data_IF_014551553047
#
_entry.id   IF_014551553047
#
_cell.length_a   1.000
_cell.length_b   1.000
_cell.length_c   1.000
_cell.angle_alpha   90.00
_cell.angle_beta   90.00
_cell.angle_gamma   90.00
#
_symmetry.space_group_name_H-M   'P 1'
#
loop_
_entity.id
_entity.type
_entity.pdbx_description
1 polymer ?
#
# COMPACT_ATOMS: atom_id res chain seq x y z
N UNK A 1 10.17 -8.16 -7.69
CA UNK A 1 9.68 -9.46 -7.90
C UNK A 1 8.41 -10.01 -8.47
N UNK A 2 7.84 -10.93 -8.70
CA UNK A 2 6.56 -11.66 -9.05
C UNK A 2 5.85 -10.53 -9.35
N UNK A 3 5.15 -10.33 -8.12
CA UNK A 3 4.14 -9.16 -8.19
C UNK A 3 3.99 -7.99 -8.88
N UNK A 4 5.04 -7.13 -8.99
CA UNK A 4 5.63 -6.22 -9.13
C UNK A 4 5.63 -6.29 -10.45
N UNK A 5 6.14 -7.35 -11.45
CA UNK A 5 6.30 -7.73 -13.13
C UNK A 5 4.75 -8.03 -13.66
N UNK A 6 3.86 -8.96 -12.68
CA UNK A 6 2.31 -8.63 -13.04
C UNK A 6 1.89 -7.43 -13.08
N UNK A 7 1.72 -6.62 -12.43
CA UNK A 7 1.27 -5.11 -11.67
C UNK A 7 1.92 -4.36 -12.86
N UNK A 8 3.14 -4.19 -13.46
CA UNK A 8 3.92 -3.74 -14.76
C UNK A 8 3.15 -3.99 -15.85
N UNK A 9 2.96 -5.81 -16.38
CA UNK A 9 2.63 -5.69 -16.96
C UNK A 9 0.74 -5.67 -17.62
N UNK A 10 -0.02 -5.13 -16.18
CA UNK A 10 -1.19 -5.25 -16.09
C UNK A 10 -1.41 -3.67 -16.23
N UNK A 11 -0.88 -2.76 -16.12
CA UNK A 11 -0.45 -1.05 -16.56
C UNK A 11 -0.29 -0.78 -18.19
N UNK A 12 1.03 -2.13 -18.38
CA UNK A 12 1.39 -1.27 -19.47
C UNK A 12 0.12 -1.71 -20.43
N UNK A 13 -0.52 -2.87 -20.06
CA UNK A 13 -1.78 -3.49 -20.93
C UNK A 13 -2.89 -2.24 -20.76
N UNK A 14 -2.95 -1.38 -20.35
CA UNK A 14 -4.24 -0.49 -20.37
C UNK A 14 -3.64 1.33 -20.66
N UNK A 15 -2.55 1.30 -21.13
CA UNK A 15 -1.91 2.89 -21.01
C UNK A 15 -2.79 3.67 -21.74
N UNK A 16 -3.27 3.16 -22.70
CA UNK A 16 -3.68 3.45 -23.85
C UNK A 16 -5.42 4.27 -23.72
N UNK A 17 -6.29 3.19 -22.82
CA UNK A 17 -7.91 2.92 -22.29
C UNK A 17 -7.76 3.43 -21.09
N UNK A 18 -6.98 4.40 -20.12
CA UNK A 18 -7.16 5.05 -19.15
C UNK A 18 -6.42 6.33 -18.72
N UNK A 19 -7.08 6.80 -17.76
CA UNK A 19 -7.06 8.55 -17.31
C UNK A 19 -5.61 8.27 -15.92
N UNK A 20 -5.36 7.30 -15.89
CA UNK A 20 -4.34 7.02 -14.85
C UNK A 20 -4.74 5.80 -13.73
N UNK A 21 -4.01 5.13 -12.76
CA UNK A 21 -4.28 4.13 -11.60
C UNK A 21 -4.56 4.41 -10.38
N UNK A 22 -5.06 3.32 -10.03
CA UNK A 22 -5.32 3.45 -8.32
C UNK A 22 -4.34 1.96 -7.69
N UNK A 23 -3.39 2.28 -7.56
CA UNK A 23 -3.03 0.36 -6.58
C UNK A 23 -3.39 0.35 -5.49
N UNK A 24 -4.09 -0.67 -5.08
CA UNK A 24 -4.48 -1.43 -3.81
C UNK A 24 -3.75 -2.62 -3.13
N UNK A 25 -3.24 -2.03 -2.11
CA UNK A 25 -2.75 -3.18 -1.16
C UNK A 25 -1.03 -3.42 -1.98
N UNK A 26 -1.29 -3.10 -3.14
CA UNK A 26 0.81 -2.76 -3.41
C UNK A 26 1.25 -1.09 -3.37
N UNK A 27 2.81 -0.52 -2.85
CA UNK A 27 3.16 -1.54 -1.94
C UNK A 27 3.40 -1.63 -0.65
N UNK A 28 3.65 -3.33 -0.45
CA UNK A 28 3.58 -3.34 1.72
C UNK A 28 4.31 -3.29 2.01
N UNK A 29 6.06 -3.18 1.89
CA UNK A 29 6.75 -2.53 2.43
C UNK A 29 7.88 -1.47 1.62
N UNK A 30 8.90 -0.89 2.53
CA UNK A 30 9.44 -0.16 1.87
C UNK A 30 10.35 -0.30 0.61
N UNK A 31 10.87 -1.70 0.65
CA UNK A 31 11.38 -2.41 -0.25
C UNK A 31 10.99 -2.70 -1.89
N UNK A 32 9.65 -3.38 -1.55
CA UNK A 32 8.49 -2.71 -2.70
C UNK A 32 8.27 -1.46 -3.24
N UNK A 33 8.46 -0.45 -2.13
CA UNK A 33 8.80 1.07 -2.38
C UNK A 33 9.57 1.24 -3.39
N UNK A 34 11.00 0.99 -2.98
CA UNK A 34 11.43 1.62 -4.20
C UNK A 34 11.87 0.65 -5.40
N UNK A 35 11.43 -0.54 -5.32
CA UNK A 35 11.57 -1.05 -6.76
C UNK A 35 10.42 -0.64 -7.68
N UNK A 36 8.86 -0.43 -7.02
CA UNK A 36 8.07 -0.09 -7.99
C UNK A 36 8.58 1.58 -8.59
N UNK A 37 9.06 2.32 -7.93
CA UNK A 37 9.31 3.68 -8.42
C UNK A 37 10.42 3.56 -8.92
N UNK A 38 11.45 2.81 -9.46
CA UNK A 38 12.48 2.75 -10.01
C UNK A 38 12.23 1.78 -11.23
N UNK A 39 11.21 0.97 -11.64
CA UNK A 39 10.62 0.25 -12.74
C UNK A 39 9.35 0.52 -13.29
N UNK A 40 9.03 1.09 -12.52
CA UNK A 40 7.19 1.96 -12.87
C UNK A 40 7.48 3.45 -12.91
N UNK A 41 7.78 3.74 -12.08
CA UNK A 41 7.75 5.50 -11.30
C UNK A 41 7.18 6.22 -9.76
N UNK A 42 7.12 7.39 -10.00
CA UNK A 42 7.07 7.52 -8.56
C UNK A 42 5.38 7.74 -8.39
N UNK A 43 4.15 7.66 -7.54
CA UNK A 43 2.86 7.99 -7.50
C UNK A 43 3.00 9.15 -7.38
N UNK A 44 1.60 9.81 -8.06
CA UNK A 44 1.32 11.01 -7.80
C UNK A 44 0.76 11.59 -6.91
N UNK A 45 0.11 10.50 -5.97
CA UNK A 45 -0.50 10.81 -4.52
C UNK A 45 0.01 8.87 -3.92
N UNK A 46 -0.17 9.02 -2.57
CA UNK A 46 -0.40 7.93 -1.72
C UNK A 46 -1.83 8.47 -0.57
N UNK A 47 -2.73 7.35 -0.81
CA UNK A 47 -3.45 7.32 0.00
C UNK A 47 -3.16 6.35 1.31
N UNK A 48 -3.17 6.89 2.88
CA UNK A 48 -3.36 6.24 3.96
C UNK A 48 -4.51 6.27 4.25
N UNK A 49 -4.71 5.12 4.29
CA UNK A 49 -6.33 4.90 5.15
C UNK A 49 -6.16 4.68 6.73
N UNK A 50 -5.60 5.72 7.33
CA UNK A 50 -5.34 5.34 9.10
C UNK A 50 -6.72 5.01 9.75
N UNK A 51 -6.51 3.57 10.15
CA UNK A 51 -7.38 3.27 11.01
C UNK A 51 -7.10 2.83 12.60
N UNK A 52 -7.68 2.36 13.73
CA UNK A 52 -6.71 1.73 14.64
C UNK A 52 -7.11 0.57 15.22
N UNK A 53 -6.18 -0.27 15.38
CA UNK A 53 -6.53 -1.57 15.43
C UNK A 53 -7.75 -2.20 16.59
N UNK A 54 -8.33 -1.20 17.29
CA UNK A 54 -9.20 -1.72 17.70
C UNK A 54 -10.41 -1.85 16.83
N UNK A 55 -10.61 -0.30 15.55
CA UNK A 55 -11.51 -0.50 15.23
C UNK A 55 -11.72 -1.56 14.05
N UNK A 56 -10.39 -2.26 13.57
CA UNK A 56 -10.25 -2.96 12.68
C UNK A 56 -10.56 -4.62 13.23
N UNK A 57 -10.07 -4.68 14.22
CA UNK A 57 -10.77 -5.71 15.32
C UNK A 57 -12.09 -6.00 15.51
N UNK A 58 -12.62 -4.52 15.86
CA UNK A 58 -14.33 -4.53 15.97
C UNK A 58 -15.32 -4.81 14.33
N UNK A 59 -14.91 -5.01 13.31
CA UNK A 59 -15.37 -5.15 12.20
C UNK A 59 -14.86 -6.85 11.69
N UNK A 60 -13.86 -7.04 12.08
CA UNK A 60 -12.52 -8.67 11.69
C UNK A 60 -14.21 -9.30 12.09
N UNK A 61 -14.93 -10.32 11.65
CA UNK A 61 -15.55 -11.60 12.51
C UNK A 61 -14.72 -12.39 12.59
N UNK A 62 -13.61 -12.90 12.29
CA UNK A 62 -13.00 -14.02 13.15
C UNK A 62 -12.34 -13.48 14.28
N UNK A 63 -11.60 -14.88 14.86
CA UNK A 63 -11.20 -14.93 16.37
C UNK A 63 -9.87 -14.44 16.50
N UNK A 64 -9.89 -13.49 17.66
CA UNK A 64 -9.31 -12.48 18.02
C UNK A 64 -8.03 -12.39 17.84
N UNK A 65 -7.08 -13.64 18.37
CA UNK A 65 -6.07 -13.71 18.28
C UNK A 65 -5.17 -13.66 17.38
N UNK A 66 -5.51 -14.74 15.76
CA UNK A 66 -4.59 -14.82 14.82
C UNK A 66 -4.65 -12.94 14.12
N UNK A 67 -6.26 -12.45 14.18
CA UNK A 67 -6.56 -11.65 13.61
C UNK A 67 -5.32 -10.22 14.33
N UNK A 68 -5.15 -9.96 15.87
CA UNK A 68 -4.39 -9.18 15.70
C UNK A 68 -3.15 -9.21 15.58
N UNK A 69 -2.40 -10.46 15.63
CA UNK A 69 -1.18 -10.44 15.10
C UNK A 69 -0.90 -10.02 13.45
N UNK A 70 -2.00 -10.01 12.87
CA UNK A 70 -1.65 -9.61 11.47
C UNK A 70 -1.80 -8.11 11.41
N UNK A 71 -2.51 -7.61 12.02
CA UNK A 71 -3.51 -6.12 12.27
C UNK A 71 -1.72 -5.22 12.88
N UNK A 72 -1.27 -6.14 13.64
CA UNK A 72 0.31 -5.43 14.26
C UNK A 72 1.12 -5.82 13.33
N UNK A 73 1.55 -6.66 12.45
CA UNK A 73 2.61 -7.29 11.19
C UNK A 73 1.90 -6.47 10.25
N UNK A 74 1.13 -5.77 9.75
CA UNK A 74 0.72 -4.86 8.89
C UNK A 74 1.10 -3.38 9.25
N UNK A 75 1.26 -2.83 10.53
CA UNK A 75 1.09 -1.94 10.91
C UNK A 75 2.56 -1.55 11.40
N UNK A 76 3.69 -2.83 11.91
CA UNK A 76 5.13 -2.20 11.85
C UNK A 76 5.73 -2.25 10.14
N UNK A 77 4.79 -3.25 9.40
CA UNK A 77 5.57 -2.91 7.93
C UNK A 77 5.37 -1.34 7.59
N UNK A 78 3.58 -0.94 7.21
CA UNK A 78 3.47 0.29 7.19
C UNK A 78 3.95 1.45 7.47
N UNK A 79 5.29 1.41 8.77
CA UNK A 79 5.65 2.91 9.31
C UNK A 79 6.94 3.23 8.81
N UNK A 80 7.69 2.47 8.16
CA UNK A 80 8.50 2.81 7.16
C UNK A 80 7.76 3.32 6.17
N UNK A 81 6.95 2.49 5.40
CA UNK A 81 6.71 3.20 4.24
C UNK A 81 5.80 4.89 4.37
N UNK A 82 4.50 4.92 5.09
CA UNK A 82 4.22 5.76 5.58
C UNK A 82 5.18 7.22 5.52
N UNK A 83 6.21 6.70 6.70
CA UNK A 83 7.26 8.14 6.66
C UNK A 83 8.14 8.12 5.26
N UNK A 84 8.09 7.39 4.77
CA UNK A 84 9.10 7.30 3.32
C UNK A 84 8.38 8.22 1.98
N UNK A 85 7.36 7.53 2.28
CA UNK A 85 5.88 9.01 1.36
C UNK A 85 5.63 9.87 1.86
N UNK A 86 5.27 10.77 3.36
CA UNK A 86 5.53 12.18 4.05
C UNK A 86 6.68 12.71 3.59
N UNK A 87 7.88 11.98 3.44
CA UNK A 87 9.07 12.89 3.01
C UNK A 87 9.07 12.91 1.37
N UNK A 88 8.68 12.39 0.94
CA UNK A 88 8.92 12.55 -0.46
C UNK A 88 7.77 12.89 -1.49
N UNK A 89 6.84 12.54 -1.29
CA UNK A 89 5.45 12.84 -2.24
C UNK A 89 4.25 12.94 -1.75
N UNK A 90 3.21 13.39 -2.11
CA UNK A 90 1.86 14.18 -1.37
C UNK A 90 1.08 13.01 -0.93
N UNK A 91 1.78 12.93 0.62
CA UNK A 91 0.45 11.70 0.98
C UNK A 91 -0.44 12.24 1.98
N UNK A 92 -2.03 11.71 1.48
CA UNK A 92 -3.00 12.44 2.31
C UNK A 92 -3.03 10.76 3.07
N UNK A 93 -3.52 11.29 4.88
CA UNK A 93 -3.99 10.09 5.62
C UNK A 93 -5.62 10.67 5.32
N UNK A 94 -5.96 9.24 5.68
CA UNK A 94 -7.83 9.91 5.57
C UNK A 94 -8.44 8.71 6.85
N UNK A 95 -8.67 9.36 7.97
CA UNK A 95 -9.45 8.75 8.77
C UNK A 95 -11.09 9.16 8.61
#
# INVERSE_FOLDING_TARGET
GIVLELLKEAMVSKLGDTKGFLIDGYPQELKDAEEFESKIGEPKLVLCLDCSAETMSSQSSESTETTEDRIESSYQASNPLTAYYESRTQLCKVN
#
